data_IF_432683855854
#
_entry.id   IF_432683855854
#
_cell.length_a   1.000
_cell.length_b   1.000
_cell.length_c   1.000
_cell.angle_alpha   90.00
_cell.angle_beta   90.00
_cell.angle_gamma   90.00
#
_symmetry.space_group_name_H-M   'P 1'
#
loop_
_entity.id
_entity.type
_entity.pdbx_description
1 polymer ?
#
# COMPACT_ATOMS: atom_id res chain seq x y z
N UNK A 1 12.31 -7.98 15.55
CA UNK A 1 11.80 -8.43 14.23
C UNK A 1 10.57 -9.05 13.94
N UNK A 2 10.07 -9.83 14.08
CA UNK A 2 8.67 -10.38 14.06
C UNK A 2 7.46 -9.27 14.87
N UNK A 3 8.16 -9.44 15.43
CA UNK A 3 7.04 -8.04 16.13
C UNK A 3 6.33 -6.79 15.64
N UNK A 4 7.70 -6.25 14.99
CA UNK A 4 7.40 -4.89 14.55
C UNK A 4 6.86 -5.37 12.90
N UNK A 5 7.09 -6.86 12.36
CA UNK A 5 6.40 -6.90 11.04
C UNK A 5 4.56 -7.21 11.18
N UNK A 6 4.41 -7.52 12.64
CA UNK A 6 3.10 -7.57 13.09
C UNK A 6 2.79 -6.22 13.10
N UNK A 7 3.15 -5.23 13.93
CA UNK A 7 2.74 -3.25 13.87
C UNK A 7 3.07 -2.67 12.58
N UNK A 8 3.96 -3.31 11.93
CA UNK A 8 3.65 -2.73 10.16
C UNK A 8 2.70 -2.94 9.68
N UNK A 9 1.97 -4.51 9.78
CA UNK A 9 0.60 -4.89 8.86
C UNK A 9 -0.35 -4.22 9.98
N UNK A 10 -0.43 -4.07 11.02
CA UNK A 10 -1.48 -3.40 11.53
C UNK A 10 -2.01 -1.83 10.84
N UNK A 11 -0.74 -1.38 10.57
CA UNK A 11 -0.33 0.05 10.46
C UNK A 11 -0.97 0.27 8.59
N UNK A 12 -0.41 -0.73 8.36
CA UNK A 12 -1.23 -1.02 6.56
C UNK A 12 -2.64 -1.82 6.26
N UNK A 13 -3.01 -2.09 7.93
CA UNK A 13 -4.08 -2.44 7.61
C UNK A 13 -5.29 -0.99 7.96
N UNK A 14 -5.27 0.29 8.46
CA UNK A 14 -5.76 1.51 8.73
C UNK A 14 -6.57 1.70 7.97
N UNK A 15 -7.79 2.35 7.99
CA UNK A 15 -8.51 2.84 6.72
C UNK A 15 -7.99 4.24 6.22
N UNK A 16 -7.02 5.19 6.92
CA UNK A 16 -6.97 6.56 6.74
C UNK A 16 -6.12 6.41 5.89
N UNK A 17 -4.54 4.96 6.24
CA UNK A 17 -3.42 4.80 5.45
C UNK A 17 -4.14 4.81 4.23
N UNK A 18 -5.33 3.38 4.34
CA UNK A 18 -5.58 2.95 2.67
C UNK A 18 -6.10 4.04 2.04
N UNK A 19 -7.22 4.85 2.63
CA UNK A 19 -7.68 6.01 2.00
C UNK A 19 -6.91 6.98 1.07
N UNK A 20 -5.49 7.17 1.87
CA UNK A 20 -4.55 7.63 1.08
C UNK A 20 -3.66 8.07 0.13
N UNK A 21 -3.57 5.93 0.42
CA UNK A 21 -2.73 5.45 -0.39
C UNK A 21 -3.25 5.28 -1.64
N UNK A 22 -4.70 5.04 -1.63
CA UNK A 22 -5.55 4.77 -3.37
C UNK A 22 -5.14 6.25 -3.93
N UNK A 23 -5.31 7.53 -3.91
CA UNK A 23 -4.79 8.99 -4.95
C UNK A 23 -3.73 8.61 -5.18
N UNK A 24 -2.71 8.09 -4.15
CA UNK A 24 -1.31 8.80 -4.63
C UNK A 24 -0.86 7.03 -5.70
N UNK A 25 -1.37 6.15 -5.55
CA UNK A 25 -1.24 4.98 -7.18
C UNK A 25 -1.86 5.36 -7.50
N UNK A 26 -3.43 5.97 -7.98
CA UNK A 26 -3.75 6.49 -8.83
C UNK A 26 -3.25 7.28 -9.84
N UNK A 27 -2.86 8.36 -8.89
CA UNK A 27 -1.87 9.76 -9.57
C UNK A 27 -0.65 9.25 -10.29
N UNK A 28 -0.09 8.40 -9.88
CA UNK A 28 1.64 7.39 -9.95
C UNK A 28 1.28 7.32 -11.39
N UNK A 29 0.18 6.31 -11.82
CA UNK A 29 0.17 5.64 -13.16
C UNK A 29 -0.56 6.66 -13.57
N UNK A 30 -1.22 7.20 -13.23
CA UNK A 30 -1.77 8.73 -14.64
C UNK A 30 -0.48 9.90 -14.99
N UNK A 31 0.62 9.75 -13.97
CA UNK A 31 1.74 10.69 -13.94
C UNK A 31 2.30 9.40 -15.34
N UNK A 32 3.10 8.32 -15.09
CA UNK A 32 3.18 7.23 -15.75
C UNK A 32 2.84 7.04 -17.16
N UNK A 33 1.63 7.34 -17.51
CA UNK A 33 0.62 7.31 -18.51
C UNK A 33 0.82 8.34 -19.33
N UNK A 34 0.36 9.50 -18.52
CA UNK A 34 0.20 10.86 -19.39
C UNK A 34 1.38 12.06 -18.82
N UNK A 35 1.68 12.10 -18.49
CA UNK A 35 3.01 12.99 -17.73
C UNK A 35 2.07 13.99 -16.75
N UNK A 36 1.73 13.86 -15.62
CA UNK A 36 1.23 14.73 -15.22
C UNK A 36 2.13 15.20 -13.96
N UNK A 37 1.47 16.63 -13.32
CA UNK A 37 2.23 17.36 -12.61
C UNK A 37 3.45 17.07 -11.10
N UNK A 38 4.69 16.60 -10.96
CA UNK A 38 4.99 16.10 -10.23
C UNK A 38 4.74 16.33 -8.57
N UNK A 39 4.47 17.82 -7.97
CA UNK A 39 4.11 18.75 -7.67
C UNK A 39 2.98 17.73 -6.65
N UNK A 40 1.92 17.58 -7.17
CA UNK A 40 0.76 16.84 -6.28
C UNK A 40 1.29 15.64 -6.18
N UNK A 41 1.65 14.82 -6.95
CA UNK A 41 2.44 13.79 -6.63
C UNK A 41 3.12 13.36 -4.78
N UNK A 42 4.00 14.38 -5.09
CA UNK A 42 4.47 14.60 -3.86
C UNK A 42 4.10 14.98 -2.45
N UNK A 43 3.06 15.48 -2.99
CA UNK A 43 1.91 16.21 -1.68
C UNK A 43 1.37 15.45 -1.22
N UNK A 44 0.56 13.64 -2.24
CA UNK A 44 -0.08 12.30 -1.86
C UNK A 44 1.56 11.96 -0.60
N UNK A 45 2.16 11.93 -1.41
CA UNK A 45 3.30 10.97 -0.57
C UNK A 45 3.66 11.54 0.90
N UNK A 46 4.13 12.81 1.00
CA UNK A 46 3.85 13.48 2.13
C UNK A 46 3.07 13.13 3.18
N UNK A 47 1.41 13.43 2.59
CA UNK A 47 0.17 13.11 3.76
C UNK A 47 0.70 11.59 3.76
N UNK A 48 0.65 10.85 2.89
CA UNK A 48 0.59 9.48 3.24
C UNK A 48 1.92 8.99 4.42
N UNK A 49 3.40 9.65 4.46
CA UNK A 49 3.95 9.23 5.00
C UNK A 49 3.74 10.09 6.38
N UNK A 50 3.20 11.13 6.71
CA UNK A 50 3.28 11.96 8.03
C UNK A 50 2.23 11.04 8.20
N UNK A 51 0.92 10.33 8.11
CA UNK A 51 0.34 9.42 8.48
C UNK A 51 0.62 8.35 9.21
N UNK A 52 1.60 7.72 8.28
CA UNK A 52 2.32 6.27 8.83
C UNK A 52 3.19 6.80 10.28
N UNK A 53 4.12 7.78 10.01
CA UNK A 53 4.68 8.63 11.08
C UNK A 53 3.55 9.24 11.96
N UNK A 54 2.84 9.10 12.37
CA UNK A 54 1.49 9.44 13.46
C UNK A 54 1.48 8.77 14.09
N UNK A 55 1.29 7.27 13.23
CA UNK A 55 0.97 5.98 14.02
C UNK A 55 1.53 5.49 14.54
N UNK A 56 3.26 5.24 14.30
CA UNK A 56 4.37 5.01 14.85
C UNK A 56 4.95 6.21 15.73
N UNK A 57 4.52 6.81 15.56
CA UNK A 57 4.99 8.20 17.06
C UNK A 57 4.12 7.83 17.96
N UNK A 58 2.62 7.46 17.82
CA UNK A 58 1.85 7.30 18.92
C UNK A 58 2.15 6.19 19.87
N UNK A 59 3.19 5.45 19.35
CA UNK A 59 3.09 3.95 20.17
C UNK A 59 3.98 4.37 21.07
N UNK A 60 3.93 3.59 22.19
CA UNK A 60 5.12 3.94 23.72
C UNK A 60 6.45 2.38 23.00
N UNK A 61 7.14 3.07 22.21
CA UNK A 61 8.50 2.67 22.00
C UNK A 61 9.81 3.21 22.28
N UNK A 62 10.51 2.34 22.80
CA UNK A 62 12.54 3.02 22.50
C UNK A 62 12.73 3.76 21.15
N UNK A 63 13.45 4.65 21.27
CA UNK A 63 13.84 5.26 19.92
C UNK A 63 14.39 4.61 18.86
N UNK A 64 15.53 3.75 19.38
CA UNK A 64 15.97 2.22 18.37
C UNK A 64 14.53 1.51 17.61
N UNK A 65 13.33 0.99 18.11
CA UNK A 65 12.85 0.62 17.90
C UNK A 65 11.60 1.18 16.86
N UNK A 66 11.44 2.27 17.20
CA UNK A 66 10.77 3.58 16.02
C UNK A 66 11.61 3.80 14.91
N UNK A 67 12.69 3.72 15.24
CA UNK A 67 13.73 3.64 14.08
C UNK A 67 13.46 2.36 13.14
N UNK A 68 13.59 1.59 13.88
CA UNK A 68 13.53 -0.16 13.27
C UNK A 68 12.15 -0.05 12.40
N UNK A 69 11.08 0.34 13.05
CA UNK A 69 9.67 0.25 12.97
C UNK A 69 10.00 1.16 11.60
N UNK A 70 10.30 2.27 11.66
CA UNK A 70 9.86 3.20 10.62
C UNK A 70 10.59 2.46 9.33
N UNK A 71 11.83 1.70 9.49
CA UNK A 71 12.54 0.96 7.92
C UNK A 71 11.60 0.14 7.69
N UNK A 72 10.93 -1.17 8.90
CA UNK A 72 9.72 -1.99 8.22
C UNK A 72 8.39 -1.22 7.18
N UNK A 73 7.92 -0.53 8.05
CA UNK A 73 7.09 0.38 7.70
C UNK A 73 6.77 0.68 6.47
N UNK A 74 8.56 1.40 5.68
CA UNK A 74 8.77 2.01 4.86
C UNK A 74 8.71 1.20 3.50
N UNK A 75 9.58 -0.15 3.72
CA UNK A 75 10.21 -1.20 2.97
C UNK A 75 8.78 -2.30 2.34
N UNK A 76 7.82 -2.49 3.53
CA UNK A 76 6.43 -2.84 3.37
C UNK A 76 5.48 -1.96 2.05
N UNK A 77 5.61 -0.65 2.52
CA UNK A 77 4.79 0.27 2.01
C UNK A 77 5.40 0.18 0.53
N UNK A 78 6.80 0.33 0.45
CA UNK A 78 7.04 0.63 -1.27
C UNK A 78 6.88 -0.85 -1.47
N UNK A 79 7.13 -1.78 -0.93
CA UNK A 79 6.58 -3.00 -1.53
C UNK A 79 4.80 -3.16 -1.92
N UNK A 80 4.56 -2.88 -1.23
CA UNK A 80 2.91 -2.69 -1.60
C UNK A 80 2.29 -1.63 -2.84
N UNK A 81 2.92 -0.54 -2.61
CA UNK A 81 2.74 0.31 -3.48
C UNK A 81 3.45 -0.39 -5.51
N UNK A 82 4.32 -0.83 -5.51
CA UNK A 82 4.70 -1.55 -6.28
C UNK A 82 3.58 -2.64 -6.88
N UNK A 83 3.31 -3.01 -6.00
CA UNK A 83 2.53 -4.03 -6.19
C UNK A 83 1.19 -3.92 -6.82
N UNK A 84 0.96 -3.15 -6.49
CA UNK A 84 -0.02 -2.16 -6.71
C UNK A 84 -0.27 -1.54 -8.07
N UNK A 85 0.90 -0.98 -8.22
CA UNK A 85 0.87 -0.42 -9.42
C UNK A 85 1.56 -0.98 -10.42
N UNK A 86 1.75 -2.95 -10.11
CA UNK A 86 1.86 -3.99 -11.42
C UNK A 86 0.62 -4.22 -11.89
N UNK A 87 -0.01 -4.70 -10.70
CA UNK A 87 -2.13 -5.02 -10.62
C UNK A 87 -2.25 -4.40 -11.49
N UNK A 88 -2.36 -3.11 -11.50
CA UNK A 88 -3.48 -1.81 -12.06
C UNK A 88 -2.66 -1.69 -13.17
N UNK A 89 -1.36 -2.25 -14.03
CA UNK A 89 -0.69 -1.73 -15.22
C UNK A 89 -1.11 -3.29 -16.59
N UNK A 90 -1.70 -4.38 -15.25
CA UNK A 90 -1.70 -5.13 -16.13
C UNK A 90 -3.69 -5.17 -16.68
N UNK A 91 -4.25 -4.13 -15.80
CA UNK A 91 -5.27 -4.09 -15.84
C UNK A 91 -5.95 -2.89 -16.81
N UNK A 92 -4.99 -2.26 -16.49
CA UNK A 92 -5.47 -0.87 -17.82
C UNK A 92 -5.53 -1.15 -19.57
N UNK A 93 -5.44 -2.36 -19.70
CA UNK A 93 -5.88 -2.66 -21.35
C UNK A 93 -7.62 -3.19 -21.36
N UNK A 94 -7.77 -3.63 -20.14
CA UNK A 94 -9.25 -3.94 -19.42
C UNK A 94 -10.33 -2.40 -19.29
N UNK A 95 -11.25 -1.94 -19.83
CA UNK A 95 -12.06 -0.57 -19.83
C UNK A 95 -12.11 -0.16 -18.52
N UNK A 96 -12.00 -0.85 -17.43
CA UNK A 96 -12.47 -0.74 -16.23
C UNK A 96 -11.07 -0.95 -15.38
N UNK A 97 -10.53 -0.12 -14.40
CA UNK A 97 -11.29 0.41 -13.26
C UNK A 97 -10.32 1.35 -12.14
N UNK A 98 -10.84 2.47 -12.04
CA UNK A 98 -10.09 3.54 -11.03
C UNK A 98 -10.73 2.75 -9.57
N UNK A 99 -12.18 2.20 -9.64
CA UNK A 99 -12.97 2.13 -8.59
C UNK A 99 -12.40 1.20 -7.27
N UNK A 100 -11.87 -0.14 -8.16
CA UNK A 100 -11.78 -1.36 -7.56
C UNK A 100 -10.26 -1.25 -6.68
N UNK A 101 -9.38 -0.73 -6.78
CA UNK A 101 -8.12 -0.23 -5.94
C UNK A 101 -8.09 -0.18 -4.50
N UNK A 102 -9.28 0.12 -3.99
CA UNK A 102 -9.78 0.10 -2.78
C UNK A 102 -10.10 -1.29 -1.99
N UNK A 103 -11.33 -1.73 -3.35
CA UNK A 103 -11.34 -3.45 -2.81
C UNK A 103 -10.07 -4.43 -2.92
N UNK A 104 -8.95 -4.14 -3.96
CA UNK A 104 -7.58 -4.77 -3.84
C UNK A 104 -7.13 -4.30 -2.77
N UNK A 105 -7.07 -3.57 -2.09
CA UNK A 105 -6.15 -3.04 -1.36
C UNK A 105 -6.98 -4.31 0.26
N UNK A 106 -8.09 -4.35 0.00
CA UNK A 106 -8.59 -5.57 1.28
C UNK A 106 -8.56 -6.73 1.27
N UNK A 107 -8.25 -7.14 0.27
CA UNK A 107 -6.95 -8.44 -0.48
C UNK A 107 -5.74 -8.53 0.22
N UNK A 108 -5.02 -7.80 0.20
CA UNK A 108 -3.57 -7.57 0.51
C UNK A 108 -3.21 -8.58 1.83
N UNK A 109 -2.89 -9.94 1.09
CA UNK A 109 -2.07 -10.76 2.52
C UNK A 109 -0.48 -10.45 2.98
N UNK A 110 -0.29 -10.20 3.93
CA UNK A 110 1.27 -10.15 4.11
C UNK A 110 1.67 -11.63 4.71
N UNK A 111 2.70 -12.10 4.35
CA UNK A 111 3.92 -13.12 5.03
C UNK A 111 4.26 -12.58 6.57
N UNK A 112 4.46 -13.56 7.11
CA UNK A 112 5.91 -13.03 8.48
C UNK A 112 7.31 -12.66 8.28
N UNK A 113 7.68 -12.58 7.06
CA UNK A 113 8.66 -11.28 6.25
C UNK A 113 8.49 -10.14 6.15
N UNK A 114 7.04 -9.66 6.20
CA UNK A 114 6.86 -8.58 5.81
C UNK A 114 6.83 -8.62 3.93
N UNK A 115 6.56 -9.20 3.22
CA UNK A 115 6.58 -9.64 2.06
C UNK A 115 5.27 -9.56 1.86
N UNK A 116 4.58 -9.33 0.41
CA UNK A 116 3.19 -9.95 0.16
C UNK A 116 3.19 -11.12 -0.29
N UNK A 117 2.12 -11.97 0.10
CA UNK A 117 1.88 -13.13 0.06
C UNK A 117 0.82 -13.28 -1.31
N UNK A 118 1.72 -13.20 -2.34
CA UNK A 118 0.89 -13.25 -3.53
C UNK A 118 -0.06 -14.03 -4.17
N UNK A 119 0.32 -15.55 -3.85
CA UNK A 119 -0.56 -16.62 -4.02
C UNK A 119 -1.76 -16.14 -3.26
N UNK A 120 -1.69 -16.41 -1.50
CA UNK A 120 -2.91 -16.09 -0.55
C UNK A 120 -3.76 -14.49 -1.49
N UNK A 121 -3.03 -13.77 -1.98
CA UNK A 121 -3.42 -11.94 -2.21
C UNK A 121 -4.52 -12.35 -3.54
N UNK A 122 -4.19 -13.01 -4.52
CA UNK A 122 -4.32 -13.54 -5.72
C UNK A 122 -5.25 -13.99 -5.34
N UNK A 123 -5.63 -15.32 -4.41
CA UNK A 123 -6.64 -16.36 -4.44
C UNK A 123 -7.61 -15.64 -4.15
N UNK A 124 -7.33 -15.08 -2.93
CA UNK A 124 -8.81 -13.97 -2.28
C UNK A 124 -9.44 -13.08 -3.13
N UNK A 125 -8.27 -12.17 -4.19
CA UNK A 125 -9.37 -11.35 -5.34
C UNK A 125 -9.94 -12.15 -5.80
N UNK A 126 -9.43 -13.48 -6.59
CA UNK A 126 -10.56 -14.25 -7.62
C UNK A 126 -11.51 -14.67 -6.87
N UNK A 127 -11.62 -15.24 -5.45
CA UNK A 127 -12.86 -16.04 -4.58
C UNK A 127 -14.22 -14.75 -4.37
N UNK A 128 -13.33 -13.28 -4.58
CA UNK A 128 -14.45 -12.03 -4.09
C UNK A 128 -14.50 -11.36 -5.72
N UNK A 129 -14.03 -12.06 -6.89
CA UNK A 129 -14.45 -11.84 -8.34
C UNK A 129 -14.08 -10.65 -8.33
N UNK A 130 -13.06 -10.26 -7.89
CA UNK A 130 -12.14 -8.93 -8.41
C UNK A 130 -11.26 -9.03 -9.79
N UNK A 131 -10.69 -10.61 -10.08
CA UNK A 131 -10.19 -10.74 -11.55
C UNK A 131 -10.93 -11.83 -11.66
N UNK A 132 -11.20 -11.70 -13.22
CA UNK A 132 -11.69 -12.66 -14.54
C UNK A 132 -11.12 -13.57 -14.26
N UNK A 133 -11.63 -14.66 -14.48
CA UNK A 133 -11.84 -15.75 -14.59
C UNK A 133 -10.98 -16.25 -16.13
#
# INVERSE_FOLDING_TARGET
RFAMIQIAKVIWKKSDIKHALKPLITKALSYRLHGGPPAYYVRLQRTLSSLVLSQIDALILPKILKEDLKFIVGSMGFTLRLWLEQLYLRRINERETMADLEDYMEHIHWTDHGCIDSAATIRSMYKSNLLPI
#
